data_IF_737570459959
#
_entry.id   IF_737570459959
#
_cell.length_a   1.000
_cell.length_b   1.000
_cell.length_c   1.000
_cell.angle_alpha   90.00
_cell.angle_beta   90.00
_cell.angle_gamma   90.00
#
_symmetry.space_group_name_H-M   'P 1'
#
loop_
_entity.id
_entity.type
_entity.pdbx_description
1 polymer ?
#
# COMPACT_ATOMS: atom_id res chain seq x y z
N UNK A 1 9.38 -14.32 4.41
CA UNK A 1 8.59 -13.34 4.17
C UNK A 1 8.78 -12.35 4.90
N UNK A 2 8.85 -10.96 4.57
CA UNK A 2 9.00 -9.77 5.42
C UNK A 2 7.68 -8.85 5.35
N UNK A 3 7.57 -8.50 6.57
CA UNK A 3 5.80 -7.62 6.36
C UNK A 3 6.36 -6.61 7.07
N UNK A 4 5.34 -5.29 6.59
CA UNK A 4 5.71 -3.60 7.44
C UNK A 4 3.92 -3.55 7.59
N UNK A 5 4.33 -3.60 9.30
CA UNK A 5 2.96 -2.77 9.61
C UNK A 5 2.95 -1.47 10.06
N UNK A 6 2.00 -0.63 9.71
CA UNK A 6 2.09 1.06 10.06
C UNK A 6 0.84 1.35 10.65
N UNK A 7 0.57 2.31 11.43
CA UNK A 7 -0.80 2.61 11.93
C UNK A 7 -0.71 4.52 11.89
N UNK A 8 -1.31 5.06 10.59
CA UNK A 8 -1.25 6.33 10.55
C UNK A 8 -2.35 7.31 10.62
N UNK A 9 -2.07 8.24 11.41
CA UNK A 9 -3.30 9.52 10.86
C UNK A 9 -3.56 10.06 9.61
N UNK A 10 -4.70 10.20 9.30
CA UNK A 10 -4.78 10.25 7.47
C UNK A 10 -5.69 11.21 8.02
N UNK A 11 -5.22 12.41 7.69
CA UNK A 11 -6.58 13.49 7.74
C UNK A 11 -7.42 13.85 6.43
N UNK A 12 -8.33 14.77 6.25
CA UNK A 12 -9.40 14.53 5.19
C UNK A 12 -8.88 15.07 3.63
N UNK A 13 -7.75 15.86 3.73
CA UNK A 13 -6.81 15.30 2.44
C UNK A 13 -6.25 14.46 1.65
N UNK A 14 -6.10 13.34 2.22
CA UNK A 14 -6.07 12.17 1.88
C UNK A 14 -4.62 12.54 2.48
N UNK A 15 -3.55 11.41 2.05
CA UNK A 15 -2.00 11.51 2.34
C UNK A 15 -1.57 10.17 1.12
N UNK A 16 -0.44 11.10 1.02
CA UNK A 16 0.55 10.36 0.17
C UNK A 16 2.33 10.29 0.84
N UNK A 17 2.85 9.29 0.57
CA UNK A 17 4.22 8.88 1.15
C UNK A 17 5.11 7.87 0.84
N UNK A 18 6.25 8.23 0.80
CA UNK A 18 6.71 7.24 0.85
C UNK A 18 8.07 6.51 1.49
N UNK A 19 8.41 5.27 1.55
CA UNK A 19 9.20 4.37 2.15
C UNK A 19 10.29 3.31 1.82
N UNK A 20 11.55 3.63 2.26
CA UNK A 20 12.49 2.77 1.26
C UNK A 20 11.49 1.19 1.47
N UNK A 21 12.30 0.54 0.48
CA UNK A 21 12.23 -0.86 0.15
C UNK A 21 12.97 -1.62 1.43
N UNK A 22 12.69 -2.40 2.66
CA UNK A 22 13.39 -2.70 3.62
C UNK A 22 14.75 -3.55 2.68
N UNK A 23 14.25 -4.52 1.50
CA UNK A 23 15.08 -5.30 0.92
C UNK A 23 14.94 -5.15 -0.96
N UNK A 24 15.18 -6.27 -1.88
CA UNK A 24 14.89 -6.49 -3.04
C UNK A 24 13.79 -7.28 -2.61
N UNK A 25 12.67 -6.97 -3.16
CA UNK A 25 10.89 -7.46 -3.26
C UNK A 25 10.15 -7.42 -4.15
N UNK A 26 8.83 -8.05 -4.02
CA UNK A 26 7.53 -7.52 -4.61
C UNK A 26 6.43 -7.66 -3.55
N UNK A 27 5.45 -6.72 -3.94
CA UNK A 27 4.18 -6.50 -2.97
C UNK A 27 2.99 -7.58 -3.22
N UNK A 28 3.73 -8.43 -2.07
CA UNK A 28 2.71 -9.89 -2.33
C UNK A 28 1.21 -9.60 -1.56
N UNK A 29 1.08 -8.95 -0.34
CA UNK A 29 -0.65 -8.68 0.10
C UNK A 29 -0.46 -7.20 0.78
N UNK A 30 -1.70 -6.99 0.80
CA UNK A 30 -1.73 -5.63 1.15
C UNK A 30 -3.15 -5.57 2.37
N UNK A 31 -3.59 -5.73 3.32
CA UNK A 31 -4.47 -5.56 4.34
C UNK A 31 -4.65 -3.86 4.61
N UNK A 32 -5.89 -3.49 5.21
CA UNK A 32 -6.21 -2.20 5.29
C UNK A 32 -6.95 -2.44 6.41
N UNK A 33 -6.95 -2.29 7.68
CA UNK A 33 -8.11 -0.87 8.88
C UNK A 33 -8.38 0.35 8.86
N UNK A 34 -9.67 0.91 8.95
CA UNK A 34 -9.65 2.40 9.09
C UNK A 34 -10.29 1.82 10.59
N UNK A 35 -9.95 3.00 11.69
CA UNK A 35 -10.26 3.32 13.07
C UNK A 35 -11.59 3.60 12.62
N UNK A 36 -12.15 4.43 11.86
CA UNK A 36 -13.51 5.06 11.66
C UNK A 36 -14.59 4.90 10.24
N UNK A 37 -15.21 5.27 10.47
CA UNK A 37 -16.53 4.66 9.05
C UNK A 37 -15.87 5.69 8.28
N UNK A 38 -15.88 5.08 6.97
CA UNK A 38 -15.25 5.43 5.45
C UNK A 38 -16.36 5.49 4.36
N UNK A 39 -16.00 6.35 3.32
CA UNK A 39 -17.15 5.99 2.40
C UNK A 39 -16.91 4.86 1.77
N UNK A 40 -17.76 4.20 0.68
CA UNK A 40 -17.31 3.39 -0.47
C UNK A 40 -16.94 4.05 -1.63
N UNK A 41 -15.78 3.23 -1.98
CA UNK A 41 -14.55 3.68 -2.30
C UNK A 41 -13.50 4.33 -2.14
N UNK A 42 -13.27 4.20 -0.78
CA UNK A 42 -11.95 5.48 -0.17
C UNK A 42 -10.96 3.81 -0.44
N UNK A 43 -9.58 4.23 -0.49
CA UNK A 43 -8.68 3.45 -1.61
C UNK A 43 -7.70 3.84 -0.10
N UNK A 44 -6.50 2.99 0.12
CA UNK A 44 -4.94 2.72 -0.05
C UNK A 44 -4.61 1.88 -1.35
N UNK A 45 -3.46 2.47 -1.97
CA UNK A 45 -3.01 2.29 -2.77
C UNK A 45 -1.10 1.74 -2.58
N UNK A 46 -0.61 0.94 -2.77
CA UNK A 46 0.61 0.52 -3.22
C UNK A 46 1.27 1.18 -4.74
N UNK A 47 1.87 2.44 -4.74
CA UNK A 47 2.37 2.47 -6.29
C UNK A 47 4.01 2.26 -6.19
N UNK A 48 4.43 1.55 -7.68
CA UNK A 48 5.91 1.86 -7.55
C UNK A 48 5.71 3.69 -9.26
N UNK A 49 6.41 4.40 -8.37
CA UNK A 49 6.13 5.97 -9.29
C UNK A 49 4.72 6.26 -9.15
N UNK A 50 4.33 5.87 -10.23
CA UNK A 50 2.65 6.00 -10.94
C UNK A 50 1.53 4.97 -10.93
N UNK A 51 2.57 3.38 -10.69
CA UNK A 51 1.93 2.59 -11.24
C UNK A 51 1.22 1.85 -10.09
N UNK A 52 -0.33 1.25 -10.14
CA UNK A 52 -0.65 0.76 -8.78
C UNK A 52 0.13 -0.45 -9.18
N UNK A 53 0.55 -1.08 -8.05
CA UNK A 53 0.44 -2.99 -7.64
C UNK A 53 -0.03 -3.12 -6.93
N UNK A 54 -0.47 -3.20 -6.12
CA UNK A 54 -1.85 -3.57 -5.18
C UNK A 54 -2.42 -2.49 -4.14
N UNK A 55 -4.14 -2.13 -4.60
CA UNK A 55 -5.39 -1.69 -3.94
C UNK A 55 -5.98 -2.31 -3.36
N UNK A 56 -6.62 -2.04 -2.27
CA UNK A 56 -7.36 -1.66 -1.09
C UNK A 56 -8.23 -1.00 -1.38
N UNK A 57 -9.97 -1.04 -1.33
CA UNK A 57 -10.97 -0.31 -1.43
C UNK A 57 -12.09 -0.67 -0.55
N UNK A 58 -12.16 0.08 0.28
CA UNK A 58 -13.34 0.38 1.21
C UNK A 58 -14.38 -0.03 0.53
N UNK A 59 -15.37 -1.34 0.78
CA UNK A 59 -16.29 -1.54 0.02
C UNK A 59 -17.55 -1.79 0.99
N UNK A 60 -17.36 -1.65 2.40
CA UNK A 60 -18.33 -1.29 3.48
C UNK A 60 -17.74 -0.06 4.15
N UNK A 61 -18.69 0.28 4.94
CA UNK A 61 -18.71 2.03 5.68
C UNK A 61 -18.05 1.21 7.35
N UNK A 62 -18.29 0.50 7.41
CA UNK A 62 -17.83 0.01 8.56
C UNK A 62 -16.17 0.15 9.51
N UNK A 63 -16.41 0.88 10.25
CA UNK A 63 -15.01 1.22 11.12
C UNK A 63 -14.46 -0.49 11.45
N UNK A 64 -12.96 -0.41 11.60
CA UNK A 64 -12.64 -1.82 11.84
C UNK A 64 -12.90 -2.96 11.14
N UNK A 65 -12.77 -3.10 9.80
CA UNK A 65 -13.52 -4.25 9.09
C UNK A 65 -12.13 -4.30 8.01
N UNK A 66 -11.99 -5.71 8.19
CA UNK A 66 -10.29 -5.28 7.10
C UNK A 66 -10.80 -5.41 5.75
N UNK A 67 -10.26 -4.88 5.03
CA UNK A 67 -10.32 -4.78 3.47
C UNK A 67 -8.47 -5.82 2.88
N UNK A 68 -8.94 -6.55 2.02
CA UNK A 68 -7.94 -7.18 1.74
C UNK A 68 -7.54 -6.46 0.17
N UNK A 69 -6.55 -5.80 -0.14
CA UNK A 69 -6.08 -5.44 -1.45
C UNK A 69 -6.24 -6.42 -2.38
N UNK A 70 -6.34 -5.83 -3.56
CA UNK A 70 -5.96 -6.61 -4.74
C UNK A 70 -4.70 -6.15 -5.78
N UNK A 71 -4.35 -7.35 -6.05
CA UNK A 71 -2.57 -7.05 -6.73
C UNK A 71 -2.94 -6.71 -8.10
N UNK A 72 -2.30 -5.86 -8.63
CA UNK A 72 -2.55 -5.38 -10.16
C UNK A 72 -2.40 -6.81 -11.02
N UNK A 73 -3.13 -6.53 -12.08
CA UNK A 73 -2.57 -8.13 -13.01
C UNK A 73 -1.68 -8.38 -13.22
N UNK A 74 -0.90 -6.83 -14.01
CA UNK A 74 0.40 -6.85 -15.56
C UNK A 74 1.32 -5.88 -14.32
N UNK A 75 1.34 -5.39 -13.24
CA UNK A 75 2.85 -4.76 -12.14
C UNK A 75 2.76 -5.43 -11.06
N UNK A 76 1.87 -6.65 -10.56
CA UNK A 76 2.14 -7.19 -9.32
C UNK A 76 3.51 -8.11 -9.14
N UNK A 77 4.57 -8.04 -9.90
CA UNK A 77 5.38 -8.31 -9.91
C UNK A 77 6.94 -7.32 -10.17
N UNK A 78 6.46 -5.84 -9.72
CA UNK A 78 7.37 -4.69 -9.95
C UNK A 78 8.12 -4.89 -8.90
N UNK A 79 9.80 -5.36 -9.05
CA UNK A 79 10.47 -5.46 -7.80
C UNK A 79 10.74 -3.85 -7.18
N UNK A 80 10.87 -3.91 -6.13
CA UNK A 80 11.48 -2.94 -5.25
C UNK A 80 12.90 -3.65 -4.92
N UNK A 81 13.55 -2.77 -4.92
CA UNK A 81 15.08 -2.87 -4.65
C UNK A 81 15.52 -1.69 -4.26
N UNK A 82 16.20 -1.44 -3.03
CA UNK A 82 17.15 -0.28 -2.45
C UNK A 82 18.43 -0.26 -2.75
N UNK A 83 18.90 -1.20 -3.22
CA UNK A 83 19.74 -1.23 -4.08
C UNK A 83 19.94 -0.46 -5.19
N UNK A 84 19.33 -0.40 -6.34
CA UNK A 84 18.70 0.44 -7.40
C UNK A 84 19.48 1.52 -7.16
N UNK A 85 19.28 2.02 -8.69
CA UNK A 85 19.71 3.69 -8.86
C UNK A 85 18.47 4.47 -9.12
N UNK A 86 17.65 3.36 -9.67
CA UNK A 86 16.35 4.66 -9.95
C UNK A 86 15.66 4.47 -8.79
N UNK A 87 15.62 5.96 -8.57
CA UNK A 87 14.83 5.86 -7.06
C UNK A 87 13.18 5.50 -7.02
N UNK A 88 12.27 5.37 -8.49
CA UNK A 88 11.13 4.76 -8.27
C UNK A 88 11.45 2.95 -7.83
N UNK A 89 12.43 2.57 -7.88
CA UNK A 89 12.36 0.94 -7.80
C UNK A 89 13.11 1.07 -6.15
N UNK A 90 13.44 2.11 -5.55
CA UNK A 90 13.79 1.97 -4.24
C UNK A 90 12.81 2.22 -3.27
N UNK A 91 11.52 2.99 -3.76
CA UNK A 91 10.69 2.90 -2.83
C UNK A 91 9.56 2.59 -2.80
N UNK A 92 8.65 2.26 -1.94
CA UNK A 92 7.29 2.11 -1.84
C UNK A 92 6.12 3.40 -1.76
N UNK A 93 5.50 3.90 -2.66
CA UNK A 93 4.49 4.76 -2.40
C UNK A 93 3.30 4.88 -1.90
N UNK A 94 3.04 4.71 -0.92
CA UNK A 94 1.84 4.95 -0.29
C UNK A 94 0.89 5.77 -0.72
N UNK A 95 -0.24 5.51 -1.12
CA UNK A 95 -1.26 6.82 -1.66
C UNK A 95 -2.50 6.27 -0.67
N UNK A 96 -2.95 7.22 0.14
CA UNK A 96 -4.61 7.08 0.97
C UNK A 96 -5.58 8.35 0.71
N UNK A 97 -6.77 7.63 -0.07
CA UNK A 97 -7.60 8.72 -0.51
C UNK A 97 -8.00 9.97 0.43
N UNK A 98 -8.66 10.88 -0.25
CA UNK A 98 -9.43 11.81 0.60
C UNK A 98 -10.39 10.73 1.83
N UNK A 99 -9.83 10.92 3.02
CA UNK A 99 -11.31 10.77 4.04
C UNK A 99 -11.98 11.72 4.33
N UNK A 100 -13.34 11.42 5.02
CA UNK A 100 -14.27 11.75 5.76
C UNK A 100 -13.53 12.80 6.80
N UNK A 101 -13.18 12.17 7.91
CA UNK A 101 -12.81 12.84 8.82
C UNK A 101 -11.55 11.74 9.32
N UNK A 102 -10.92 12.35 10.41
CA UNK A 102 -9.25 12.40 10.58
C UNK A 102 -9.39 10.70 11.42
N UNK A 103 -8.93 9.85 10.35
CA UNK A 103 -8.92 8.38 10.78
C UNK A 103 -7.73 7.93 10.74
N UNK A 104 -7.02 7.08 11.80
CA UNK A 104 -5.99 6.15 11.85
C UNK A 104 -5.78 4.88 10.86
N UNK A 105 -5.79 4.80 10.08
CA UNK A 105 -5.43 3.61 8.84
C UNK A 105 -4.34 2.66 9.21
N UNK A 106 -4.68 1.42 9.99
CA UNK A 106 -3.95 0.26 10.05
C UNK A 106 -3.39 -0.30 8.73
N UNK A 107 -2.41 -0.69 8.29
CA UNK A 107 -1.76 -0.91 6.98
C UNK A 107 -1.15 -2.07 7.37
N UNK A 108 -1.04 -3.15 6.91
CA UNK A 108 0.20 -4.60 6.77
C UNK A 108 0.15 -4.75 5.22
N UNK A 109 1.85 -4.74 5.01
CA UNK A 109 2.25 -4.94 3.99
C UNK A 109 2.99 -6.18 3.65
N UNK A 110 2.62 -7.52 2.92
CA UNK A 110 3.67 -8.86 2.94
C UNK A 110 4.22 -8.69 1.60
N UNK A 111 5.62 -8.86 1.51
CA UNK A 111 6.88 -8.89 0.95
C UNK A 111 7.73 -10.16 0.69
N UNK A 112 7.53 -10.47 -0.64
CA UNK A 112 8.53 -11.37 -1.26
C UNK A 112 9.85 -11.31 -1.54
N UNK A 113 10.76 -11.53 -0.24
CA UNK A 113 12.31 -11.22 -0.79
C UNK A 113 12.83 -12.22 -2.32
N UNK A 114 12.11 -13.23 -2.51
CA UNK A 114 12.84 -13.72 -2.95
C UNK A 114 12.53 -14.03 -4.36
N UNK A 115 11.53 -12.72 -4.86
CA UNK A 115 11.10 -12.69 -5.85
C UNK A 115 12.24 -12.32 -7.12
N UNK A 116 12.82 -13.33 -8.10
CA UNK A 116 13.66 -13.63 -8.66
C UNK A 116 12.62 -12.98 -10.05
N UNK A 117 12.76 -11.85 -10.74
CA UNK A 117 11.86 -11.36 -11.95
C UNK A 117 13.16 -10.42 -12.28
N UNK A 118 13.79 -10.93 -13.82
CA UNK A 118 14.24 -10.14 -14.06
C UNK A 118 13.40 -8.75 -15.13
N UNK A 119 14.49 -7.70 -14.16
CA UNK A 119 13.66 -6.42 -14.97
C UNK A 119 14.83 -5.53 -15.65
#
# INVERSE_FOLDING_TARGET
>A
MKHIDLAILVGTGGLTFYMPAPCRCTVTKLEVIFSATVAVGDTVDIQRATTSVNLATATVVTAGVKRIGTRDTTNKQLIFDPASTTEANKMLKIVISALETNTIVGIHIELDEFAIVTQ
#
